data_IF_548898163128
#
_entry.id   IF_548898163128
#
_cell.length_a   1.000
_cell.length_b   1.000
_cell.length_c   1.000
_cell.angle_alpha   90.00
_cell.angle_beta   90.00
_cell.angle_gamma   90.00
#
_symmetry.space_group_name_H-M   'P 1'
#
loop_
_entity.id
_entity.type
_entity.pdbx_description
1 polymer ?
#
# COMPACT_ATOMS: atom_id res chain seq x y z
N UNK A 1 19.84 5.21 8.38
CA UNK A 1 20.42 4.69 7.47
C UNK A 1 20.56 5.41 5.91
N UNK A 2 21.98 5.09 5.05
CA UNK A 2 21.84 5.93 3.57
C UNK A 2 20.37 4.92 2.61
N UNK A 3 20.01 6.32 1.94
CA UNK A 3 18.96 5.70 1.30
C UNK A 3 19.63 5.99 -0.45
N UNK A 4 19.84 4.35 -0.55
CA UNK A 4 20.33 5.30 -2.42
C UNK A 4 19.11 5.83 -3.36
N UNK A 5 19.50 6.80 -4.27
CA UNK A 5 18.76 6.78 -5.15
C UNK A 5 19.22 7.24 -6.63
N UNK A 6 18.13 5.82 -7.26
CA UNK A 6 18.16 5.70 -8.80
C UNK A 6 17.15 6.00 -9.86
N UNK A 7 17.47 7.62 -9.66
CA UNK A 7 15.93 8.23 -10.61
C UNK A 7 16.52 7.91 -12.23
N UNK A 8 14.78 7.54 -12.87
CA UNK A 8 14.66 7.75 -13.71
C UNK A 8 15.38 9.14 -14.90
N UNK A 9 15.91 8.71 -16.22
CA UNK A 9 16.08 9.61 -17.00
C UNK A 9 15.12 9.69 -17.98
N UNK A 10 13.94 8.65 -17.82
CA UNK A 10 12.67 9.07 -18.74
C UNK A 10 11.13 9.31 -17.54
N UNK A 11 11.37 10.25 -17.06
CA UNK A 11 10.10 10.36 -16.38
C UNK A 11 8.58 10.34 -17.09
N UNK A 12 7.99 10.10 -16.59
CA UNK A 12 6.55 10.02 -17.13
C UNK A 12 5.60 11.16 -17.40
N UNK A 13 4.81 11.24 -18.33
CA UNK A 13 3.93 12.21 -18.21
C UNK A 13 2.72 12.83 -17.20
N UNK A 14 2.88 13.54 -16.63
CA UNK A 14 2.15 13.68 -14.98
C UNK A 14 0.66 14.12 -15.99
N UNK A 15 -0.29 13.32 -15.12
CA UNK A 15 -2.01 13.64 -15.72
C UNK A 15 -1.80 14.79 -15.76
N UNK A 16 -2.87 15.64 -17.06
CA UNK A 16 -3.07 17.38 -17.32
C UNK A 16 -4.42 17.14 -15.85
N UNK A 17 -5.24 16.24 -16.28
CA UNK A 17 -6.53 16.51 -15.92
C UNK A 17 -6.85 15.45 -14.29
N UNK A 18 -6.63 16.44 -13.40
CA UNK A 18 -6.51 15.79 -11.74
C UNK A 18 -8.12 14.81 -11.43
N UNK A 19 -9.04 15.59 -12.07
CA UNK A 19 -10.11 15.12 -11.77
C UNK A 19 -10.75 13.46 -12.03
N UNK A 20 -9.74 13.54 -13.23
CA UNK A 20 -10.00 11.95 -13.74
C UNK A 20 -9.12 11.01 -13.23
N UNK A 21 -8.48 11.21 -12.48
CA UNK A 21 -7.12 10.30 -11.64
C UNK A 21 -7.80 9.21 -10.77
N UNK A 22 -8.83 8.82 -10.66
CA UNK A 22 -9.28 7.68 -10.47
C UNK A 22 -8.83 7.09 -8.60
N UNK A 23 -8.69 5.98 -8.26
CA UNK A 23 -7.57 5.24 -7.97
C UNK A 23 -6.92 3.98 -7.87
N UNK A 24 -5.88 3.98 -7.71
CA UNK A 24 -4.61 3.03 -7.99
C UNK A 24 -4.50 2.47 -9.09
N UNK A 25 -4.85 3.10 -10.31
CA UNK A 25 -4.13 3.41 -11.86
C UNK A 25 -3.25 3.88 -12.42
N UNK A 26 -2.51 5.19 -11.67
CA UNK A 26 -1.19 5.51 -12.12
C UNK A 26 -0.74 5.66 -10.79
N UNK A 27 0.74 5.43 -11.49
CA UNK A 27 1.74 5.36 -10.26
C UNK A 27 2.73 6.35 -10.70
N UNK A 28 3.37 6.95 -9.87
CA UNK A 28 4.89 7.59 -10.08
C UNK A 28 5.79 7.74 -10.48
N UNK A 29 7.06 7.67 -10.72
CA UNK A 29 7.97 7.57 -11.69
C UNK A 29 8.82 6.41 -10.40
N UNK A 30 8.78 6.64 -8.88
CA UNK A 30 10.12 6.14 -8.45
C UNK A 30 8.72 4.88 -7.29
N UNK A 31 9.69 3.96 -7.11
CA UNK A 31 9.29 3.15 -5.66
C UNK A 31 10.21 3.10 -4.87
N UNK A 32 10.00 2.97 -3.60
CA UNK A 32 11.15 2.19 -2.44
C UNK A 32 11.50 0.63 -2.41
N UNK A 33 12.10 0.48 -2.30
CA UNK A 33 12.37 -1.28 -1.96
C UNK A 33 13.23 -1.10 -0.89
N UNK A 34 13.41 -2.15 0.11
CA UNK A 34 14.25 -2.31 1.09
C UNK A 34 14.15 -3.73 1.51
N UNK A 35 15.34 -4.29 1.41
CA UNK A 35 15.53 -5.69 1.67
C UNK A 35 15.84 -6.37 3.01
N UNK A 36 15.00 -7.33 3.62
CA UNK A 36 15.37 -7.68 5.18
C UNK A 36 15.99 -9.29 4.97
N UNK A 37 17.21 -9.57 5.26
CA UNK A 37 17.50 -11.04 5.74
C UNK A 37 17.85 -10.99 6.97
N UNK A 38 17.38 -12.26 7.24
CA UNK A 38 17.56 -12.80 8.32
C UNK A 38 19.34 -12.79 9.16
N UNK A 39 19.16 -12.21 10.39
CA UNK A 39 21.04 -12.27 10.57
C UNK A 39 21.25 -10.97 10.59
N UNK A 40 20.52 -10.37 8.81
CA UNK A 40 21.33 -8.94 8.58
C UNK A 40 20.30 -7.81 9.31
N UNK A 41 19.28 -8.11 9.15
CA UNK A 41 18.21 -6.78 9.56
C UNK A 41 17.87 -6.09 8.35
N UNK A 42 16.88 -5.33 8.63
CA UNK A 42 16.41 -4.28 7.21
C UNK A 42 17.82 -3.45 6.63
N UNK A 43 17.95 -4.00 5.26
CA UNK A 43 19.51 -2.84 4.76
C UNK A 43 19.10 -2.42 3.37
N UNK A 44 20.07 -2.00 2.92
CA UNK A 44 20.45 -1.31 1.47
C UNK A 44 18.58 -1.02 1.17
N UNK A 45 18.27 0.22 1.79
CA UNK A 45 17.31 0.78 0.85
C UNK A 45 17.51 1.74 0.18
N UNK A 46 16.80 1.99 -1.50
CA UNK A 46 16.79 1.83 -2.63
C UNK A 46 15.50 3.18 -3.46
N UNK A 47 15.90 4.20 -3.92
CA UNK A 47 14.43 4.47 -4.35
C UNK A 47 14.77 4.00 -5.81
N UNK A 48 14.14 3.74 -6.74
CA UNK A 48 14.33 3.50 -7.99
C UNK A 48 12.93 3.47 -8.51
N UNK A 49 13.36 3.01 -10.49
CA UNK A 49 11.75 3.35 -10.98
C UNK A 49 10.89 2.16 -10.67
N UNK A 50 9.80 2.90 -10.88
CA UNK A 50 8.74 1.96 -10.62
C UNK A 50 8.57 1.13 -11.81
N UNK A 51 8.65 -0.11 -11.50
CA UNK A 51 8.95 -1.26 -12.66
C UNK A 51 8.17 -2.46 -11.90
N UNK A 52 7.99 -4.07 -12.47
CA UNK A 52 7.89 -4.89 -12.51
C UNK A 52 8.93 -5.50 -11.50
N UNK A 53 8.58 -6.64 -10.49
CA UNK A 53 9.36 -7.04 -9.43
C UNK A 53 9.51 -8.30 -9.45
N UNK A 54 11.10 -8.99 -9.94
CA UNK A 54 10.73 -10.58 -10.22
C UNK A 54 10.60 -11.39 -8.52
N UNK A 55 9.88 -12.45 -8.79
CA UNK A 55 9.96 -13.14 -7.89
C UNK A 55 9.96 -14.97 -8.06
N UNK A 56 10.51 -15.75 -7.30
CA UNK A 56 10.61 -16.75 -7.12
C UNK A 56 8.74 -17.55 -7.65
N UNK A 57 8.15 -17.99 -8.57
CA UNK A 57 7.29 -19.25 -8.30
C UNK A 57 6.62 -19.99 -6.67
N UNK A 58 7.84 -20.31 -6.04
CA UNK A 58 7.54 -20.85 -4.87
C UNK A 58 7.96 -19.55 -3.63
N UNK A 59 7.72 -18.19 -4.28
CA UNK A 59 8.01 -17.09 -2.90
C UNK A 59 6.74 -17.37 -1.84
N UNK A 60 6.97 -17.26 -1.03
CA UNK A 60 6.02 -17.73 0.40
C UNK A 60 4.50 -16.66 0.19
N UNK A 61 4.99 -15.31 -0.22
CA UNK A 61 4.00 -14.53 -0.25
C UNK A 61 3.02 -15.21 -1.18
N UNK A 62 3.19 -15.60 -2.38
CA UNK A 62 2.25 -16.36 -3.11
C UNK A 62 1.31 -17.81 -2.86
N UNK A 63 1.89 -17.79 -2.05
CA UNK A 63 1.45 -19.38 -1.28
C UNK A 63 0.83 -19.43 0.08
N UNK A 64 1.21 -18.44 0.90
CA UNK A 64 0.17 -18.48 2.24
C UNK A 64 0.28 -17.05 2.61
N UNK A 65 -0.07 -16.19 1.63
CA UNK A 65 -0.01 -14.81 2.27
C UNK A 65 0.77 -13.83 3.42
N UNK A 66 1.76 -14.51 3.52
CA UNK A 66 2.39 -13.67 4.38
C UNK A 66 2.95 -12.62 4.11
N UNK A 67 1.83 -11.17 4.06
CA UNK A 67 2.04 -9.91 3.65
C UNK A 67 1.28 -9.35 4.67
N UNK A 68 1.65 -7.94 4.78
CA UNK A 68 0.78 -6.58 5.38
C UNK A 68 1.28 -5.36 4.47
N UNK A 69 0.02 -4.61 4.83
CA UNK A 69 -0.17 -3.16 4.11
C UNK A 69 -0.22 -2.30 4.64
N UNK A 70 0.29 -0.96 4.58
CA UNK A 70 -0.65 -0.18 4.98
C UNK A 70 -1.27 0.71 4.37
N UNK A 71 -1.93 2.17 4.15
CA UNK A 71 -2.48 3.04 3.56
C UNK A 71 -2.14 4.36 4.44
N UNK A 72 -2.08 5.30 3.65
CA UNK A 72 -1.84 6.84 4.49
C UNK A 72 -1.81 7.69 3.03
N UNK A 73 -1.73 9.09 3.17
CA UNK A 73 -1.56 9.76 2.07
C UNK A 73 -0.88 11.19 2.23
N UNK A 74 -0.77 11.96 0.86
CA UNK A 74 0.34 12.93 1.37
C UNK A 74 -0.62 14.14 0.20
N UNK A 75 -0.95 14.99 0.92
CA UNK A 75 -1.47 16.45 0.32
C UNK A 75 -0.41 17.71 0.09
N UNK A 76 -1.39 18.33 -0.86
CA UNK A 76 -0.35 19.74 -1.06
C UNK A 76 -1.25 20.94 0.05
N UNK A 77 0.04 21.48 0.21
CA UNK A 77 -0.45 22.84 1.56
C UNK A 77 -0.87 23.75 0.04
N UNK A 78 -1.64 25.12 0.88
CA UNK A 78 -1.68 25.55 -0.04
C UNK A 78 -0.63 26.80 -0.09
N UNK A 79 0.55 26.62 0.77
CA UNK A 79 2.16 27.79 0.59
C UNK A 79 2.86 26.59 -0.35
N UNK A 80 2.06 25.48 -1.21
CA UNK A 80 2.88 24.05 -2.15
C UNK A 80 3.52 23.74 -1.47
N UNK A 81 3.96 23.61 0.19
CA UNK A 81 4.60 22.23 0.76
C UNK A 81 3.08 21.10 0.73
N UNK A 82 4.16 19.92 1.01
CA UNK A 82 3.75 18.63 1.12
C UNK A 82 3.17 17.91 2.52
N UNK A 83 2.54 17.75 3.37
CA UNK A 83 1.98 17.18 4.37
C UNK A 83 1.54 15.84 4.51
N UNK A 84 2.16 15.16 5.43
CA UNK A 84 1.52 13.76 5.71
C UNK A 84 0.63 13.81 6.89
N UNK A 85 -0.68 13.22 7.61
CA UNK A 85 -1.14 13.14 8.97
C UNK A 85 -0.78 12.02 9.34
N UNK A 86 -0.30 12.14 10.79
CA UNK A 86 0.45 11.15 11.72
C UNK A 86 0.59 10.15 10.84
N UNK A 87 1.90 9.87 10.02
CA UNK A 87 2.66 8.61 9.69
C UNK A 87 2.80 7.96 10.27
N UNK A 88 3.49 8.44 11.77
CA UNK A 88 4.18 7.51 12.68
C UNK A 88 2.75 6.41 13.33
N UNK A 89 1.88 7.00 13.30
CA UNK A 89 0.20 6.33 13.47
C UNK A 89 0.22 4.50 12.85
N UNK A 90 0.55 4.87 11.05
CA UNK A 90 0.89 3.90 10.54
C UNK A 90 1.56 2.61 10.37
N UNK A 91 3.37 3.67 10.64
CA UNK A 91 4.06 2.54 11.15
C UNK A 91 3.78 1.73 12.05
N UNK A 92 3.27 2.46 12.91
CA UNK A 92 2.92 1.79 14.64
C UNK A 92 2.08 0.35 13.96
N UNK A 93 1.10 0.62 12.91
CA UNK A 93 -0.06 -0.39 12.87
C UNK A 93 0.38 -1.22 12.16
N UNK A 94 1.49 -0.87 11.40
CA UNK A 94 2.36 -1.80 10.38
C UNK A 94 3.04 -2.83 11.10
N UNK A 95 3.69 -2.38 12.25
CA UNK A 95 4.20 -3.56 13.13
C UNK A 95 3.27 -3.85 13.72
N UNK A 96 2.37 -3.70 14.19
CA UNK A 96 1.10 -4.55 15.01
C UNK A 96 0.67 -5.77 13.75
N UNK A 97 0.92 -5.23 12.65
CA UNK A 97 -0.02 -5.90 11.62
C UNK A 97 1.61 -7.23 11.39
N UNK A 98 2.81 -6.86 11.70
CA UNK A 98 4.16 -7.70 11.24
C UNK A 98 4.00 -8.64 12.61
N UNK A 99 4.03 -8.15 13.72
CA UNK A 99 3.79 -9.17 14.99
C UNK A 99 3.10 -10.43 14.64
N UNK A 100 1.81 -10.11 14.12
CA UNK A 100 0.64 -11.44 14.26
C UNK A 100 1.05 -12.00 13.00
N UNK A 101 1.79 -11.60 11.94
CA UNK A 101 2.16 -12.72 11.27
C UNK A 101 3.49 -12.91 11.03
N UNK A 102 4.39 -12.61 12.15
CA UNK A 102 5.77 -13.38 12.31
C UNK A 102 6.92 -12.82 11.26
N UNK A 103 6.59 -11.23 11.39
CA UNK A 103 7.22 -10.69 10.09
C UNK A 103 8.22 -9.61 11.00
N UNK A 104 9.14 -9.50 10.63
CA UNK A 104 9.84 -8.59 11.52
C UNK A 104 9.68 -7.24 11.83
N UNK A 105 9.80 -6.87 12.65
CA UNK A 105 9.29 -5.07 12.80
C UNK A 105 10.64 -4.55 12.35
N UNK A 106 9.92 -2.95 11.43
CA UNK A 106 10.14 -2.61 11.13
C UNK A 106 10.59 -1.34 11.30
N UNK A 107 11.61 -0.20 11.94
CA UNK A 107 12.03 0.71 12.52
C UNK A 107 11.05 1.62 12.45
N UNK A 108 10.74 2.66 13.04
CA UNK A 108 9.48 3.12 12.73
C UNK A 108 10.15 4.59 12.04
N UNK A 109 11.53 4.95 12.66
CA UNK A 109 11.85 5.60 12.50
C UNK A 109 12.57 5.51 10.63
N UNK A 110 13.18 4.80 10.78
CA UNK A 110 13.78 4.27 9.17
C UNK A 110 12.44 3.56 8.22
N UNK A 111 11.12 3.22 8.61
CA UNK A 111 10.43 3.56 7.91
C UNK A 111 9.93 4.88 7.00
N UNK A 112 10.00 6.24 8.41
CA UNK A 112 9.04 7.46 8.54
C UNK A 112 10.19 7.88 7.46
N UNK A 113 11.76 7.83 7.36
CA UNK A 113 12.79 8.37 6.82
C UNK A 113 12.76 7.89 5.29
N UNK A 114 12.37 6.72 5.12
CA UNK A 114 12.52 5.94 3.91
C UNK A 114 10.96 6.73 2.96
N UNK A 115 10.14 6.68 3.70
CA UNK A 115 8.88 7.41 3.54
C UNK A 115 8.85 8.88 2.78
N UNK A 116 9.35 9.76 3.57
CA UNK A 116 9.90 11.09 3.45
C UNK A 116 10.77 11.56 2.28
N UNK A 117 12.04 10.63 2.03
CA UNK A 117 12.69 10.96 0.90
C UNK A 117 11.85 10.15 -0.53
N UNK A 118 11.10 9.24 -0.37
CA UNK A 118 10.88 8.85 -1.72
C UNK A 118 9.39 10.36 -2.19
N UNK A 119 8.82 10.69 -1.04
CA UNK A 119 7.95 11.75 -1.32
C UNK A 119 8.73 13.42 -1.66
N UNK A 120 9.81 13.09 -0.93
CA UNK A 120 10.70 14.21 -1.55
C UNK A 120 11.13 14.20 -2.98
N UNK A 121 11.29 12.95 -3.40
CA UNK A 121 11.51 12.99 -5.06
C UNK A 121 10.43 13.06 -5.74
N UNK A 122 9.63 12.49 -5.16
CA UNK A 122 7.93 13.29 -6.40
C UNK A 122 6.95 13.58 -5.59
N UNK A 123 7.63 14.78 -5.39
CA UNK A 123 6.75 15.83 -4.63
C UNK A 123 5.75 16.34 -5.86
N UNK A 124 6.54 16.23 -7.03
CA UNK A 124 5.72 17.10 -8.15
C UNK A 124 4.29 15.83 -8.67
N UNK A 125 4.36 14.94 -7.77
CA UNK A 125 3.18 14.09 -8.37
C UNK A 125 2.30 14.15 -7.33
N UNK A 126 2.10 15.20 -6.51
CA UNK A 126 1.52 15.10 -5.35
C UNK A 126 -0.19 16.04 -6.00
N UNK A 127 -1.01 15.89 -6.22
CA UNK A 127 -2.16 16.50 -6.84
C UNK A 127 -2.03 17.91 -5.91
N UNK A 128 -2.68 19.05 -6.60
CA UNK A 128 -2.98 20.17 -6.60
C UNK A 128 -4.43 20.45 -6.37
N UNK A 129 -5.11 19.80 -7.27
CA UNK A 129 -7.42 19.72 -7.11
C UNK A 129 -7.31 19.56 -5.52
N UNK A 130 -7.99 20.31 -5.24
CA UNK A 130 -8.75 19.87 -4.08
C UNK A 130 -10.11 18.86 -3.81
N UNK A 131 -9.80 17.74 -2.58
CA UNK A 131 -10.06 16.70 -2.37
C UNK A 131 -9.06 15.42 -3.13
N UNK A 132 -8.27 15.79 -3.88
CA UNK A 132 -7.21 14.69 -4.42
C UNK A 132 -6.11 14.96 -3.50
N UNK A 133 -5.37 13.53 -3.43
CA UNK A 133 -3.81 13.72 -2.87
C UNK A 133 -3.22 12.58 -3.13
N UNK A 134 -1.74 12.46 -2.82
CA UNK A 134 -1.13 11.03 -3.20
C UNK A 134 -1.16 10.09 -2.17
N UNK A 135 -1.73 9.17 -3.39
CA UNK A 135 -1.84 8.02 -1.87
C UNK A 135 -0.87 6.75 -2.27
N UNK A 136 -0.44 6.64 -0.77
CA UNK A 136 0.61 6.07 0.06
C UNK A 136 0.44 4.44 0.08
N UNK A 137 1.47 3.68 -0.17
CA UNK A 137 0.89 1.99 -0.14
C UNK A 137 2.18 1.51 0.10
N UNK A 138 2.68 1.43 1.55
CA UNK A 138 4.11 0.70 2.00
C UNK A 138 3.36 -0.72 2.68
N UNK A 139 4.08 -1.46 2.11
CA UNK A 139 3.42 -3.35 2.53
C UNK A 139 5.12 -3.62 2.38
N UNK A 140 4.85 -4.95 3.54
CA UNK A 140 6.35 -5.64 3.40
C UNK A 140 5.28 -6.77 3.18
N UNK A 141 6.40 -8.33 2.49
CA UNK A 141 5.70 -9.35 2.20
C UNK A 141 7.01 -10.26 2.03
N UNK A 142 7.02 -12.03 2.24
CA UNK A 142 7.80 -12.89 2.84
C UNK A 142 8.00 -13.10 0.84
N UNK A 143 9.93 -13.48 0.70
CA UNK A 143 10.47 -13.79 -0.59
C UNK A 143 10.91 -15.04 -0.76
N UNK A 144 11.00 -16.06 0.40
CA UNK A 144 11.73 -17.28 0.60
C UNK A 144 11.16 -18.07 -0.53
N UNK A 145 11.97 -18.42 -1.50
CA UNK A 145 11.37 -19.45 -2.31
C UNK A 145 11.10 -20.55 -1.81
N UNK A 146 10.30 -21.21 -1.23
CA UNK A 146 9.79 -22.19 -0.32
C UNK A 146 8.29 -22.75 0.00
N UNK A 147 8.51 -23.85 -0.14
CA UNK A 147 7.09 -24.32 -0.35
C UNK A 147 6.51 -25.22 0.91
N UNK A 148 7.58 -24.87 2.13
CA UNK A 148 7.22 -25.11 3.27
C UNK A 148 6.53 -23.66 4.20
N UNK A 149 5.36 -24.44 5.59
CA UNK A 149 4.79 -23.41 6.55
C UNK A 149 5.94 -23.21 7.50
N UNK A 150 6.52 -21.94 7.45
CA UNK A 150 7.33 -21.48 8.53
C UNK A 150 7.29 -19.72 8.17
N UNK A 151 7.46 -19.22 10.23
CA UNK A 151 8.10 -17.81 8.97
C UNK A 151 9.11 -17.41 8.30
N UNK A 152 9.06 -16.47 7.34
CA UNK A 152 10.21 -16.23 5.92
C UNK A 152 11.26 -15.71 6.70
N UNK A 153 12.20 -16.30 6.06
CA UNK A 153 13.67 -15.03 6.78
C UNK A 153 14.24 -13.98 6.08
N UNK A 154 13.37 -13.96 4.84
CA UNK A 154 13.60 -12.69 3.72
C UNK A 154 12.33 -12.47 3.15
N UNK A 155 12.35 -10.78 3.73
CA UNK A 155 11.54 -10.59 3.38
C UNK A 155 11.58 -8.63 2.33
N UNK A 156 10.40 -8.42 1.75
CA UNK A 156 10.75 -7.02 1.02
C UNK A 156 10.13 -5.94 1.72
N UNK A 157 10.40 -4.91 1.93
CA UNK A 157 9.66 -3.48 2.40
C UNK A 157 9.73 -2.61 0.73
N UNK A 158 8.16 -2.56 1.18
CA UNK A 158 8.33 -1.70 -0.51
C UNK A 158 7.49 -0.41 -0.18
N UNK A 159 7.37 1.06 -0.49
CA UNK A 159 6.59 2.08 -1.01
C UNK A 159 6.13 2.10 -2.34
N UNK A 160 4.92 2.40 -2.57
CA UNK A 160 4.54 2.95 -4.00
C UNK A 160 3.41 3.96 -3.66
N UNK A 161 3.56 4.82 -4.90
CA UNK A 161 2.42 6.44 -4.53
C UNK A 161 1.77 6.17 -5.54
N UNK A 162 0.53 6.90 -6.02
CA UNK A 162 -0.38 6.99 -6.88
C UNK A 162 -1.07 8.11 -6.58
N UNK A 163 -0.88 9.23 -7.31
CA UNK A 163 -1.97 10.05 -7.66
C UNK A 163 -3.82 9.86 -7.24
N UNK A 164 -4.54 10.25 -6.80
CA UNK A 164 -5.59 9.91 -6.72
C UNK A 164 -6.22 10.64 -6.52
N UNK A 165 -7.65 10.53 -7.40
CA UNK A 165 -8.83 11.68 -6.86
C UNK A 165 -9.47 11.52 -5.51
N UNK A 166 -10.44 12.30 -5.38
CA UNK A 166 -11.62 11.81 -4.30
C UNK A 166 -12.10 10.75 -4.57
N UNK A 167 -12.43 9.83 -3.23
CA UNK A 167 -12.63 8.55 -3.25
C UNK A 167 -14.15 8.36 -3.62
N UNK A 168 -15.14 9.26 -3.41
CA UNK A 168 -16.49 9.06 -3.76
C UNK A 168 -16.55 10.53 -4.75
N UNK A 169 -16.92 10.32 -6.18
CA UNK A 169 -17.56 10.96 -7.06
C UNK A 169 -18.95 12.49 -6.77
N UNK A 170 -19.21 11.55 -5.78
CA UNK A 170 -20.39 12.37 -5.27
C UNK A 170 -19.46 13.03 -3.93
N UNK A 171 -18.94 13.28 -3.54
CA UNK A 171 -18.08 14.29 -2.52
C UNK A 171 -18.59 13.28 -1.07
N UNK A 172 -19.30 14.15 -0.50
CA UNK A 172 -19.46 13.68 1.11
C UNK A 172 -20.94 13.47 0.92
N UNK A 173 -22.08 13.37 0.15
CA UNK A 173 -23.37 12.84 -0.01
C UNK A 173 -23.50 11.27 0.37
N UNK A 174 -24.60 10.87 0.79
CA UNK A 174 -25.01 9.60 1.41
C UNK A 174 -24.49 8.82 0.38
N UNK A 175 -24.02 7.33 0.94
CA UNK A 175 -23.94 6.52 0.13
C UNK A 175 -24.66 4.76 -0.06
N UNK A 176 -25.46 4.26 -0.62
CA UNK A 176 -26.04 3.13 0.00
C UNK A 176 -25.61 1.78 0.45
N UNK A 177 -25.45 1.24 1.67
CA UNK A 177 -24.75 0.57 1.73
C UNK A 177 -25.71 -0.90 1.75
N UNK A 178 -25.33 -1.81 1.35
CA UNK A 178 -25.14 -3.43 1.20
C UNK A 178 -24.95 -4.30 2.36
N UNK A 179 -25.48 -4.44 3.23
CA UNK A 179 -25.41 -5.56 5.04
C UNK A 179 -25.47 -7.32 4.25
N UNK A 180 -24.01 -7.43 4.14
CA UNK A 180 -24.19 -8.78 3.42
C UNK A 180 -24.61 -9.33 5.00
N UNK A 181 -25.20 -10.86 4.90
CA UNK A 181 -25.88 -11.75 6.01
C UNK A 181 -25.37 -12.93 5.57
N UNK A 182 -24.56 -13.43 4.46
CA UNK A 182 -24.71 -14.79 3.99
C UNK A 182 -22.71 -15.01 4.59
N UNK A 183 -22.07 -14.36 3.96
CA UNK A 183 -20.67 -14.29 3.91
C UNK A 183 -20.24 -12.89 5.39
N UNK A 184 -19.13 -14.05 6.04
CA UNK A 184 -18.70 -13.11 6.84
C UNK A 184 -17.19 -12.78 6.89
N UNK A 185 -16.65 -11.77 7.04
CA UNK A 185 -15.79 -11.11 6.82
C UNK A 185 -14.38 -11.94 7.64
N UNK A 186 -14.63 -11.55 8.86
CA UNK A 186 -14.50 -12.41 10.18
C UNK A 186 -15.23 -12.67 11.02
N UNK A 187 -15.20 -14.54 11.29
CA UNK A 187 -15.36 -14.87 12.99
C UNK A 187 -15.15 -14.27 14.18
N UNK A 188 -16.03 -14.64 15.05
CA UNK A 188 -15.25 -14.58 16.46
C UNK A 188 -14.34 -15.16 16.62
N UNK A 189 -13.31 -15.01 17.03
CA UNK A 189 -11.74 -15.98 17.44
C UNK A 189 -11.15 -15.96 16.13
N UNK A 190 -11.17 -15.58 15.03
CA UNK A 190 -9.99 -15.94 13.79
C UNK A 190 -9.92 -13.98 13.76
N UNK A 191 -8.29 -13.82 13.90
CA UNK A 191 -7.41 -13.04 12.72
C UNK A 191 -8.13 -12.82 11.62
N UNK A 192 -8.51 -11.38 10.56
CA UNK A 192 -8.82 -11.59 9.46
C UNK A 192 -6.84 -11.51 8.93
N UNK A 193 -6.53 -12.79 8.08
CA UNK A 193 -5.53 -12.09 7.47
C UNK A 193 -5.88 -11.32 6.14
N UNK A 194 -4.65 -10.26 5.96
CA UNK A 194 -5.19 -9.01 5.28
C UNK A 194 -5.41 -10.21 3.37
N UNK A 195 -4.64 -11.46 3.55
CA UNK A 195 -4.57 -11.59 1.86
C UNK A 195 -5.92 -12.71 1.98
N UNK A 196 -6.59 -13.02 2.76
CA UNK A 196 -7.98 -13.88 3.42
C UNK A 196 -9.18 -13.21 3.03
N UNK A 197 -8.73 -11.74 3.61
CA UNK A 197 -10.15 -10.68 3.64
C UNK A 197 -10.19 -9.81 1.95
N UNK A 198 -9.13 -9.75 1.11
CA UNK A 198 -9.02 -9.44 0.00
C UNK A 198 -9.96 -10.73 -0.91
N UNK A 199 -9.17 -11.70 -0.91
CA UNK A 199 -10.18 -12.85 -1.17
C UNK A 199 -11.75 -12.75 -0.85
N UNK A 200 -11.93 -12.86 -0.16
CA UNK A 200 -13.17 -12.77 0.07
C UNK A 200 -14.01 -11.44 -0.46
N UNK A 201 -13.50 -10.09 0.40
CA UNK A 201 -13.84 -8.77 -0.72
C UNK A 201 -14.12 -9.21 -2.50
N UNK A 202 -13.13 -9.44 -2.70
CA UNK A 202 -13.12 -10.03 -4.95
C UNK A 202 -14.55 -10.76 -4.70
N UNK A 203 -14.60 -11.76 -3.69
CA UNK A 203 -15.76 -12.64 -3.83
C UNK A 203 -17.17 -12.04 -3.57
N UNK A 204 -17.32 -11.16 -2.87
CA UNK A 204 -18.79 -10.52 -2.75
C UNK A 204 -18.58 -9.70 -3.71
N UNK A 205 -18.20 -8.74 -4.27
CA UNK A 205 -17.60 -7.79 -5.21
C UNK A 205 -18.19 -8.45 -6.85
N UNK A 206 -17.88 -10.13 -7.06
CA UNK A 206 -17.88 -10.18 -8.61
C UNK A 206 -19.47 -10.81 -8.09
N UNK A 207 -20.08 -11.00 -7.23
CA UNK A 207 -21.19 -11.05 -6.69
C UNK A 207 -22.30 -10.41 -7.27
N UNK A 208 -21.81 -9.23 -6.21
CA UNK A 208 -22.62 -7.64 -6.92
C UNK A 208 -22.61 -7.30 -7.58
N UNK A 209 -21.48 -7.33 -8.65
CA UNK A 209 -21.41 -7.02 -9.89
C UNK A 209 -22.27 -8.21 -10.69
N UNK A 210 -22.78 -9.14 -10.33
CA UNK A 210 -23.45 -10.07 -11.45
C UNK A 210 -24.76 -9.99 -11.49
N UNK A 211 -24.95 -9.33 -10.42
CA UNK A 211 -26.15 -8.77 -9.78
C UNK A 211 -27.00 -7.66 -9.95
N UNK A 212 -26.06 -6.52 -10.28
CA UNK A 212 -25.60 -5.05 -11.36
C UNK A 212 -26.50 -4.33 -9.60
N UNK A 213 -26.13 -4.94 -8.83
CA UNK A 213 -25.76 -3.65 -7.56
C UNK A 213 -24.54 -2.86 -7.42
N UNK A 214 -23.88 -2.66 -8.03
CA UNK A 214 -22.56 -1.34 -8.24
C UNK A 214 -22.82 -0.70 -7.60
N UNK A 215 -22.57 -0.73 -6.26
CA UNK A 215 -22.14 0.29 -5.15
C UNK A 215 -22.07 -0.18 -4.06
N UNK A 216 -21.17 -0.22 -3.48
CA UNK A 216 -19.54 -1.02 -2.68
C UNK A 216 -19.09 -0.47 -1.52
N UNK A 217 -19.25 -1.47 -0.67
CA UNK A 217 -18.71 -1.60 1.06
C UNK A 217 -17.09 -0.46 0.90
N UNK A 218 -17.33 0.63 1.68
CA UNK A 218 -16.21 1.63 1.34
C UNK A 218 -15.23 0.89 2.73
N UNK A 219 -14.19 1.08 2.24
CA UNK A 219 -12.87 0.20 2.83
C UNK A 219 -12.22 1.82 3.22
N UNK A 220 -12.57 2.13 4.50
CA UNK A 220 -11.58 3.38 5.07
C UNK A 220 -12.54 3.90 6.28
N UNK A 221 -11.89 3.48 7.05
CA UNK A 221 -12.25 4.00 8.37
C UNK A 221 -10.66 4.16 8.67
#
# INVERSE_FOLDING_TARGET
MEIKKQLTTCPKEKPKDESKLGFGHIFTDHMLVMPYDEGQGWHDPVIMPYGDITLSPSAMCLHYGQTVFEGLKAYRRADGGVQLFRPDENFKRLNRSNERLVIPELPEELGLQCLKELISVEKDWVPHTEGASLYIRPFIFAVDPFLGVHPGEHYLFMIILSPSGPYYASGLDPVNIYVENKYVRTVRGVMPRPAVTMRLLCTVRLMLMSRAILRFCGWMA
#
